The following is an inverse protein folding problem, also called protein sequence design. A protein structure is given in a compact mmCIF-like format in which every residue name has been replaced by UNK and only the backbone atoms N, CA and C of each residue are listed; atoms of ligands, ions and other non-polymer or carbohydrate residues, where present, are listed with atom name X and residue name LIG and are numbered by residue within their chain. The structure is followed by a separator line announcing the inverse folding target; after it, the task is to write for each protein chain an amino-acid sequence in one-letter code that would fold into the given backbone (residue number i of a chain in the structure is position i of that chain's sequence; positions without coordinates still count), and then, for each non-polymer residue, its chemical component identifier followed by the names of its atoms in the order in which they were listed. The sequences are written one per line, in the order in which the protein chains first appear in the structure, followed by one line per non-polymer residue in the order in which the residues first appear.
data_IF_433975422900
#
_entry.id   IF_433975422900
#
_cell.length_a   1.000
_cell.length_b   1.000
_cell.length_c   1.000
_cell.angle_alpha   90.00
_cell.angle_beta   90.00
_cell.angle_gamma   90.00
#
_symmetry.space_group_name_H-M   'P 1'
#
loop_
_entity.id
_entity.type
_entity.pdbx_description
1 polymer ?
#
# COMPACT_ATOMS: atom_id res chain seq x y z
N UNK A 1 -4.26 -11.95 -17.55
CA UNK A 1 -2.74 -12.22 -16.63
C UNK A 1 -2.70 -11.03 -15.50
N UNK A 2 -2.45 -11.80 -14.50
CA UNK A 2 -1.78 -10.73 -13.20
C UNK A 2 -0.90 -9.99 -13.56
N UNK A 3 -0.19 -10.34 -14.51
CA UNK A 3 1.07 -9.22 -15.02
C UNK A 3 0.27 -7.68 -15.43
N UNK A 4 -0.96 -7.73 -16.36
CA UNK A 4 -1.73 -6.95 -16.88
C UNK A 4 -2.31 -5.96 -15.70
N UNK A 5 -2.91 -6.72 -14.77
CA UNK A 5 -3.54 -6.19 -13.60
C UNK A 5 -2.41 -5.41 -12.65
N UNK A 6 -1.47 -5.93 -12.38
CA UNK A 6 -0.25 -5.45 -11.75
C UNK A 6 0.16 -3.78 -12.61
N UNK A 7 0.75 -3.97 -13.69
CA UNK A 7 0.99 -2.77 -14.37
C UNK A 7 -0.05 -1.46 -14.28
N UNK A 8 -1.17 -2.04 -14.26
CA UNK A 8 -2.62 -1.47 -14.27
C UNK A 8 -2.51 -0.51 -13.01
N UNK A 9 -2.18 -1.03 -12.08
CA UNK A 9 -2.25 -0.77 -10.82
C UNK A 9 -0.96 0.07 -10.12
N UNK A 10 0.09 -0.13 -11.00
CA UNK A 10 1.56 0.43 -11.00
C UNK A 10 1.00 2.15 -11.47
N UNK A 11 0.75 2.42 -12.81
CA UNK A 11 0.37 3.37 -13.53
C UNK A 11 -0.78 4.19 -12.44
N UNK A 12 -1.48 3.78 -11.92
CA UNK A 12 -2.48 4.27 -10.94
C UNK A 12 -1.94 4.85 -9.56
N UNK A 13 -1.42 4.15 -8.94
CA UNK A 13 -0.02 4.42 -8.14
C UNK A 13 0.68 6.08 -8.46
N UNK A 14 1.23 5.42 -9.96
CA UNK A 14 2.07 6.62 -10.27
C UNK A 14 1.48 7.91 -9.83
N UNK A 15 0.31 7.89 -11.04
CA UNK A 15 -0.50 9.15 -10.92
C UNK A 15 -1.37 9.89 -9.64
N UNK A 16 -1.49 9.34 -9.13
CA UNK A 16 -2.04 9.34 -7.63
C UNK A 16 -0.63 10.10 -6.59
N UNK A 17 0.37 9.66 -6.95
CA UNK A 17 1.84 10.26 -6.51
C UNK A 17 1.96 11.67 -6.74
N UNK A 18 1.92 11.50 -8.62
CA UNK A 18 1.85 12.95 -9.21
C UNK A 18 0.45 14.27 -8.93
N UNK A 19 -0.72 13.52 -8.55
CA UNK A 19 -1.84 14.64 -7.89
C UNK A 19 -1.45 14.75 -6.33
N UNK A 20 -0.19 14.59 -5.93
CA UNK A 20 0.02 14.97 -4.39
C UNK A 20 -0.89 13.88 -3.53
N UNK A 21 -1.55 12.52 -3.92
CA UNK A 21 -2.27 12.11 -2.73
C UNK A 21 -1.32 10.99 -2.48
N UNK A 22 -2.25 11.30 -0.78
CA UNK A 22 -0.82 9.88 0.12
C UNK A 22 -1.63 8.72 -0.40
N UNK A 23 -0.71 7.76 -0.04
CA UNK A 23 -1.31 6.32 0.02
C UNK A 23 -0.74 5.11 1.01
N UNK A 24 -2.00 4.51 1.32
CA UNK A 24 -2.18 4.06 2.46
C UNK A 24 -2.38 2.87 1.88
N UNK A 25 -1.63 1.62 2.78
CA UNK A 25 -1.92 0.50 2.43
C UNK A 25 -2.15 -0.75 4.06
N UNK A 26 -3.62 -1.41 4.26
CA UNK A 26 -3.81 -1.74 4.73
C UNK A 26 -3.83 -3.60 4.51
N UNK A 27 -3.64 -4.13 5.94
CA UNK A 27 -3.42 -5.42 5.58
C UNK A 27 -3.51 -6.09 7.18
N UNK A 28 -4.38 -7.28 7.66
CA UNK A 28 -4.67 -7.16 8.88
C UNK A 28 -3.91 -8.47 9.14
N UNK A 29 -3.57 -8.85 8.21
CA UNK A 29 -2.66 -10.96 8.19
C UNK A 29 -1.50 -10.11 9.21
N UNK A 30 -1.65 -10.20 10.47
CA UNK A 30 -0.42 -10.69 11.43
C UNK A 30 0.86 -10.74 11.04
N UNK A 31 1.03 -12.13 10.13
CA UNK A 31 2.31 -12.53 9.57
C UNK A 31 3.04 -11.38 8.66
N UNK A 32 1.92 -10.53 8.20
CA UNK A 32 2.82 -9.29 7.39
C UNK A 32 2.85 -7.99 7.71
N UNK A 33 2.68 -8.10 9.77
CA UNK A 33 2.92 -6.78 9.96
C UNK A 33 4.25 -6.04 10.41
N UNK A 34 5.29 -6.98 10.76
CA UNK A 34 6.42 -5.70 10.68
C UNK A 34 6.92 -5.72 9.12
N UNK A 35 6.61 -6.24 8.17
CA UNK A 35 6.90 -6.00 6.88
C UNK A 35 6.53 -4.95 6.41
N UNK A 36 5.08 -4.85 6.80
CA UNK A 36 4.84 -3.56 5.99
C UNK A 36 5.17 -2.24 6.83
N UNK A 37 5.13 -2.32 8.30
CA UNK A 37 6.03 -1.70 9.05
C UNK A 37 7.67 -0.93 8.38
N UNK A 38 8.01 -2.16 8.02
CA UNK A 38 9.50 -2.03 7.59
C UNK A 38 9.36 -1.16 6.23
N UNK A 39 8.65 -1.19 5.09
CA UNK A 39 7.94 -0.79 3.97
C UNK A 39 7.60 0.36 4.01
N UNK A 40 6.65 0.81 5.27
CA UNK A 40 5.96 2.16 5.55
C UNK A 40 6.95 3.13 5.82
N UNK A 41 7.98 2.65 6.77
CA UNK A 41 9.17 3.43 6.87
C UNK A 41 9.86 4.09 6.18
N UNK A 42 10.35 3.02 5.05
CA UNK A 42 11.30 2.99 4.00
C UNK A 42 10.58 3.90 3.03
N UNK A 43 9.45 3.67 2.43
CA UNK A 43 8.73 4.08 0.81
C UNK A 43 8.32 5.48 1.73
N UNK A 44 7.92 5.99 2.98
CA UNK A 44 7.22 6.70 2.94
C UNK A 44 5.66 6.90 2.99
N UNK A 45 5.14 5.70 3.31
CA UNK A 45 3.58 5.70 3.26
C UNK A 45 3.33 5.01 4.38
N UNK A 46 2.07 5.56 4.41
CA UNK A 46 0.77 5.45 5.46
C UNK A 46 0.27 3.50 5.73
N UNK A 47 0.11 2.99 6.80
CA UNK A 47 -0.31 1.56 6.89
C UNK A 47 -0.74 1.47 7.66
N UNK A 48 -2.03 0.84 7.60
CA UNK A 48 -2.69 0.01 8.77
C UNK A 48 -2.72 -1.54 8.69
N UNK A 49 -2.12 -2.18 9.71
CA UNK A 49 -1.85 -3.58 10.03
C UNK A 49 -2.97 -3.93 11.32
N UNK A 50 -3.93 -3.03 11.44
CA UNK A 50 -4.92 -3.58 12.39
C UNK A 50 -6.38 -4.08 11.60
N UNK A 51 -7.23 -4.57 12.29
CA UNK A 51 -8.65 -4.42 11.61
C UNK A 51 -9.17 -3.19 11.85
N UNK A 52 -9.69 -2.50 10.88
CA UNK A 52 -10.34 -1.29 10.82
C UNK A 52 -11.77 -1.77 11.50
N UNK A 53 -11.98 -1.02 12.61
CA UNK A 53 -13.70 -1.19 12.88
C UNK A 53 -14.30 -0.38 11.84
N UNK A 54 -15.89 -1.11 11.05
CA UNK A 54 -16.95 -0.84 10.82
C UNK A 54 -17.98 0.14 11.33
#
# INVERSE_FOLDING_TARGET
MIAKQIEVAQERIQKAKADGKTILVACEKKMYADELAKMGDKLGIGYLNYKVPA
#
